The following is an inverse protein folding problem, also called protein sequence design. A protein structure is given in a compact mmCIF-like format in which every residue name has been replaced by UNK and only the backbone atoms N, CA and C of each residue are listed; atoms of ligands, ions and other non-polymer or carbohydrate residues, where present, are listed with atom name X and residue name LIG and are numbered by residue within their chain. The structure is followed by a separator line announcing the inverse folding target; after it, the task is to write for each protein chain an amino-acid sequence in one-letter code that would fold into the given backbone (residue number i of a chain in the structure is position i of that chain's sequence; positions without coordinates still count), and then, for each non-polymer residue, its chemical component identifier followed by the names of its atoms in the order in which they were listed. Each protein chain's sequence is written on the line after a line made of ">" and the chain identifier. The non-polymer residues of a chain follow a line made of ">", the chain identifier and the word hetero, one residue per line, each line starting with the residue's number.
data_IF_359597840091
#
_entry.id   IF_359597840091
#
_cell.length_a   1.000
_cell.length_b   1.000
_cell.length_c   1.000
_cell.angle_alpha   90.00
_cell.angle_beta   90.00
_cell.angle_gamma   90.00
#
_symmetry.space_group_name_H-M   'P 1'
#
loop_
_entity.id
_entity.type
_entity.pdbx_description
1 polymer ?
#
# COMPACT_ATOMS: atom_id res chain seq x y z
N UNK A 1 1.75 -11.10 26.10
CA UNK A 1 2.72 -11.20 25.10
C UNK A 1 1.88 -12.12 24.28
N UNK A 2 1.75 -11.32 23.23
CA UNK A 2 0.98 -12.01 21.94
C UNK A 2 1.83 -13.18 21.34
N UNK A 3 1.58 -14.35 21.44
CA UNK A 3 2.28 -15.30 20.67
C UNK A 3 1.64 -16.00 19.19
N UNK A 4 1.80 -14.76 18.25
CA UNK A 4 0.91 -15.18 17.02
C UNK A 4 1.42 -16.24 16.29
N UNK A 5 2.38 -17.13 16.41
CA UNK A 5 2.57 -18.03 15.29
C UNK A 5 3.26 -19.51 16.29
N UNK A 6 1.50 -20.18 16.72
CA UNK A 6 1.35 -22.01 16.72
C UNK A 6 2.10 -22.47 15.69
N UNK A 7 3.02 -22.93 15.52
CA UNK A 7 3.58 -24.31 14.34
C UNK A 7 2.58 -25.43 14.83
N UNK A 8 2.34 -26.30 13.83
CA UNK A 8 1.77 -27.33 13.36
C UNK A 8 2.46 -28.18 14.12
N UNK A 9 1.52 -29.13 15.33
CA UNK A 9 1.97 -29.96 15.99
C UNK A 9 2.22 -31.39 15.45
N UNK A 10 2.35 -31.59 14.26
CA UNK A 10 3.17 -32.56 13.49
C UNK A 10 3.97 -32.02 12.88
N UNK A 11 5.04 -32.57 12.29
CA UNK A 11 6.24 -32.62 11.45
C UNK A 11 6.12 -33.03 10.05
N UNK A 12 6.28 -31.99 9.20
CA UNK A 12 5.75 -32.33 8.08
C UNK A 12 6.75 -32.72 7.42
N UNK A 13 6.85 -33.78 6.53
CA UNK A 13 8.30 -34.68 5.96
C UNK A 13 8.90 -34.06 4.41
N UNK A 14 8.23 -32.41 4.27
CA UNK A 14 8.62 -31.68 3.59
C UNK A 14 9.75 -30.86 4.20
N UNK A 15 10.61 -31.08 4.11
CA UNK A 15 11.63 -30.05 4.34
C UNK A 15 11.59 -28.58 4.03
N UNK A 16 11.59 -27.45 4.89
CA UNK A 16 11.97 -26.04 4.26
C UNK A 16 12.86 -26.07 3.55
N UNK A 17 13.00 -24.99 2.53
CA UNK A 17 14.09 -24.65 1.74
C UNK A 17 15.64 -24.16 2.70
N UNK A 18 16.76 -24.75 2.86
CA UNK A 18 17.69 -25.12 3.24
C UNK A 18 18.21 -23.92 3.42
N UNK A 19 18.09 -22.77 2.72
CA UNK A 19 18.46 -21.64 2.50
C UNK A 19 17.54 -19.93 1.87
N UNK A 20 17.73 -19.26 2.64
CA UNK A 20 16.93 -17.78 2.81
C UNK A 20 17.29 -17.30 1.26
N UNK A 21 18.48 -17.39 0.85
CA UNK A 21 19.51 -17.04 -0.15
C UNK A 21 19.71 -18.33 -1.29
N UNK A 22 18.55 -18.38 -1.39
CA UNK A 22 18.13 -19.05 -2.67
C UNK A 22 17.69 -18.07 -3.91
N UNK A 23 18.46 -18.54 -4.77
CA UNK A 23 18.02 -17.09 -5.66
C UNK A 23 16.87 -17.22 -6.42
N UNK A 24 15.85 -18.24 -6.09
CA UNK A 24 14.33 -18.03 -6.34
C UNK A 24 14.05 -17.11 -4.92
N UNK A 25 13.97 -17.18 -3.84
CA UNK A 25 13.88 -16.23 -3.02
C UNK A 25 14.23 -14.68 -3.32
N UNK A 26 15.36 -14.46 -3.60
CA UNK A 26 16.10 -13.42 -3.65
C UNK A 26 15.43 -12.92 -5.00
N UNK A 27 15.13 -12.89 -5.84
CA UNK A 27 14.16 -12.96 -6.56
C UNK A 27 12.88 -12.24 -7.06
N UNK A 28 12.37 -13.07 -6.24
CA UNK A 28 10.77 -13.04 -5.51
C UNK A 28 10.94 -11.86 -5.23
N UNK A 29 11.57 -11.42 -3.81
CA UNK A 29 11.82 -10.24 -3.12
C UNK A 29 11.61 -8.97 -3.74
N UNK A 30 12.74 -9.54 -4.38
CA UNK A 30 13.44 -8.25 -5.37
C UNK A 30 11.96 -7.40 -6.70
N UNK A 31 11.79 -9.07 -7.68
CA UNK A 31 10.70 -8.20 -8.27
C UNK A 31 9.24 -7.70 -7.16
N UNK A 32 8.54 -8.33 -6.03
CA UNK A 32 7.80 -7.71 -5.16
C UNK A 32 7.98 -6.07 -5.07
N UNK A 33 9.65 -6.20 -4.38
CA UNK A 33 9.85 -4.64 -4.15
C UNK A 33 9.96 -3.57 -5.34
N UNK A 34 10.34 -3.87 -6.58
CA UNK A 34 10.05 -2.93 -7.89
C UNK A 34 8.70 -2.88 -8.09
N UNK A 35 7.83 -3.79 -7.91
CA UNK A 35 6.52 -3.29 -7.99
C UNK A 35 6.01 -2.45 -7.08
N UNK A 36 5.82 -2.79 -5.69
CA UNK A 36 5.79 -1.92 -4.84
C UNK A 36 6.46 -0.52 -5.12
N UNK A 37 7.79 -0.01 -5.40
CA UNK A 37 8.71 0.88 -5.33
C UNK A 37 8.38 1.60 -6.38
N UNK A 38 7.38 0.83 -7.79
CA UNK A 38 7.09 1.56 -8.96
C UNK A 38 5.77 2.06 -8.94
N UNK A 39 4.71 1.72 -7.92
CA UNK A 39 3.29 1.54 -7.44
C UNK A 39 3.42 3.25 -6.40
N UNK A 40 4.75 3.33 -5.95
CA UNK A 40 4.98 3.86 -4.67
C UNK A 40 5.45 5.59 -5.51
N UNK A 41 6.31 5.51 -6.04
CA UNK A 41 6.74 6.54 -7.07
C UNK A 41 5.37 7.29 -8.12
N UNK A 42 4.81 6.33 -8.62
CA UNK A 42 3.74 6.20 -9.70
C UNK A 42 2.77 7.71 -8.72
N UNK A 43 2.35 6.86 -7.23
CA UNK A 43 1.45 7.74 -6.83
C UNK A 43 1.76 9.01 -6.38
N UNK A 44 3.25 8.97 -5.62
CA UNK A 44 3.66 10.46 -5.16
C UNK A 44 3.92 11.48 -6.50
N UNK A 45 4.02 10.63 -7.78
CA UNK A 45 4.02 11.79 -9.13
C UNK A 45 2.47 11.81 -9.00
N UNK A 46 1.58 11.29 -9.15
CA UNK A 46 0.44 11.63 -9.34
C UNK A 46 -0.15 12.89 -8.11
N UNK A 47 0.36 12.70 -7.11
CA UNK A 47 0.00 13.40 -5.84
C UNK A 47 0.55 14.72 -6.37
N UNK A 48 1.72 15.14 -6.65
CA UNK A 48 2.45 16.15 -6.91
C UNK A 48 1.71 16.72 -8.33
N UNK A 49 1.07 16.67 -8.72
CA UNK A 49 0.79 16.97 -10.53
C UNK A 49 -1.02 17.58 -9.66
N UNK A 50 -1.38 16.57 -8.55
CA UNK A 50 -2.71 16.92 -8.41
C UNK A 50 -3.24 17.94 -7.13
N UNK A 51 -1.76 18.32 -6.34
CA UNK A 51 -1.46 18.99 -5.14
C UNK A 51 -1.64 20.76 -5.84
N UNK A 52 -2.65 21.30 -4.85
CA UNK A 52 -2.71 22.92 -5.97
C UNK A 52 -1.89 23.68 -5.21
N UNK A 53 -0.95 23.41 -4.82
CA UNK A 53 0.48 24.66 -4.72
C UNK A 53 1.69 24.39 -5.63
N UNK A 54 1.42 23.47 -6.75
CA UNK A 54 2.97 23.83 -8.11
C UNK A 54 2.77 24.71 -8.94
N UNK A 55 1.46 25.43 -8.71
CA UNK A 55 1.63 25.99 -9.93
C UNK A 55 2.12 28.18 -9.81
N UNK A 56 1.86 28.65 -8.12
CA UNK A 56 2.26 29.72 -7.87
C UNK A 56 3.83 29.71 -7.62
N UNK A 57 4.57 28.31 -7.30
CA UNK A 57 6.45 29.01 -6.90
C UNK A 57 7.11 29.08 -8.08
N UNK A 58 6.68 28.22 -8.96
CA UNK A 58 7.90 28.65 -9.95
C UNK A 58 7.52 29.66 -11.06
N UNK A 59 7.39 30.63 -10.45
CA UNK A 59 7.23 32.35 -10.73
C UNK A 59 8.18 33.07 -10.08
N UNK A 60 8.70 32.30 -9.27
CA UNK A 60 10.30 33.21 -8.54
C UNK A 60 11.53 32.67 -8.76
N UNK A 61 12.64 33.11 -9.44
CA UNK A 61 13.61 32.69 -9.78
C UNK A 61 14.52 33.07 -8.35
N UNK A 62 15.04 32.23 -7.61
CA UNK A 62 15.91 32.43 -6.29
C UNK A 62 15.54 32.30 -4.96
N UNK A 63 15.44 31.34 -4.19
CA UNK A 63 16.16 31.30 -3.34
C UNK A 63 16.70 29.81 -2.49
N UNK A 64 17.82 29.17 -3.12
CA UNK A 64 18.70 28.54 -2.66
C UNK A 64 19.29 29.52 -1.31
N UNK A 65 18.78 29.43 -0.07
CA UNK A 65 19.48 29.60 0.98
C UNK A 65 18.67 30.18 2.23
N UNK A 66 18.98 29.08 3.67
CA UNK A 66 18.47 28.93 4.60
C UNK A 66 17.96 27.55 4.92
N UNK A 67 19.00 26.60 5.01
CA UNK A 67 18.06 25.24 4.91
C UNK A 67 18.20 24.64 6.46
N UNK A 68 17.13 25.72 7.33
CA UNK A 68 17.45 25.83 9.09
C UNK A 68 15.98 25.86 9.69
N UNK A 69 14.81 25.99 9.01
CA UNK A 69 13.82 25.89 8.69
C UNK A 69 12.99 24.72 9.13
N UNK A 70 13.30 24.23 10.49
CA UNK A 70 12.14 23.19 10.31
C UNK A 70 10.54 23.80 10.23
N UNK A 71 10.39 23.72 8.93
CA UNK A 71 8.93 23.52 8.52
C UNK A 71 7.95 22.63 9.20
N UNK A 72 7.46 23.19 10.22
CA UNK A 72 6.09 22.88 10.76
C UNK A 72 5.19 21.66 9.65
N UNK A 73 5.18 20.47 10.40
CA UNK A 73 4.40 19.26 9.41
C UNK A 73 2.78 19.91 9.38
N UNK A 74 3.17 20.04 8.00
CA UNK A 74 1.45 20.39 7.14
C UNK A 74 1.06 19.29 6.82
N UNK A 75 -0.45 18.92 7.06
CA UNK A 75 -0.72 18.01 6.44
C UNK A 75 -1.54 18.07 4.85
N UNK A 76 -0.56 17.27 3.65
CA UNK A 76 -0.73 17.70 2.68
C UNK A 76 -0.82 16.43 1.68
N UNK A 77 -1.49 16.92 0.61
CA UNK A 77 -2.18 15.06 -0.22
C UNK A 77 -0.97 14.14 -0.63
N UNK A 78 0.16 15.04 -0.89
CA UNK A 78 1.51 13.98 -0.87
C UNK A 78 1.71 13.24 0.52
N UNK A 79 1.36 13.77 1.61
CA UNK A 79 1.83 13.39 3.03
C UNK A 79 0.50 12.13 3.46
N UNK A 80 -0.68 12.34 2.66
CA UNK A 80 -1.66 11.62 2.97
C UNK A 80 -1.78 9.83 1.75
N UNK A 81 -1.09 10.89 0.47
CA UNK A 81 -0.73 9.51 -0.13
C UNK A 81 0.44 8.90 0.13
N UNK A 82 0.79 9.10 0.75
CA UNK A 82 2.46 8.63 0.83
C UNK A 82 1.89 7.52 2.01
N UNK A 83 0.95 7.71 2.74
CA UNK A 83 0.51 7.48 4.34
C UNK A 83 -0.26 6.26 3.95
N UNK A 84 -1.30 6.34 2.97
CA UNK A 84 -2.02 4.92 2.46
C UNK A 84 -1.35 3.88 2.10
N UNK A 85 -0.28 4.58 0.77
CA UNK A 85 0.05 3.55 -0.22
C UNK A 85 1.07 2.45 0.91
N UNK A 86 2.10 3.39 1.88
CA UNK A 86 2.87 2.61 3.07
C UNK A 86 2.11 1.38 3.52
N UNK A 87 1.14 2.03 4.25
CA UNK A 87 -0.19 1.05 4.72
C UNK A 87 -0.75 -0.41 4.41
N UNK A 88 -1.07 -0.14 2.77
CA UNK A 88 -1.01 -1.00 2.16
C UNK A 88 0.10 -2.20 1.13
N UNK A 89 1.03 -1.12 1.23
CA UNK A 89 1.84 -2.16 0.71
C UNK A 89 2.70 -2.70 2.33
N UNK A 90 2.71 -3.02 3.46
CA UNK A 90 2.84 -3.44 4.55
C UNK A 90 1.65 -4.57 5.03
N UNK A 91 0.43 -4.17 4.45
CA UNK A 91 -0.94 -5.50 4.63
C UNK A 91 -0.41 -6.27 3.27
N UNK A 92 -0.18 -5.42 1.97
CA UNK A 92 0.17 -6.81 1.16
C UNK A 92 1.23 -7.47 1.20
N UNK A 93 2.47 -7.05 1.84
CA UNK A 93 3.80 -7.18 1.55
C UNK A 93 3.81 -9.07 2.72
N UNK A 94 2.81 -8.58 3.93
CA UNK A 94 2.54 -9.37 5.00
C UNK A 94 1.58 -10.68 4.02
N UNK A 95 0.27 -10.25 3.86
CA UNK A 95 -0.33 -10.91 2.90
C UNK A 95 0.02 -11.91 1.73
N UNK A 96 0.81 -11.71 0.80
CA UNK A 96 1.26 -12.17 -0.26
C UNK A 96 2.32 -13.16 0.45
N UNK A 97 3.58 -12.66 1.42
CA UNK A 97 4.27 -13.77 1.69
C UNK A 97 3.70 -14.43 3.07
N UNK A 98 2.65 -14.99 3.43
CA UNK A 98 2.43 -15.46 4.15
C UNK A 98 2.05 -16.94 3.85
N UNK A 99 2.99 -17.74 4.30
CA UNK A 99 3.32 -19.27 3.47
C UNK A 99 2.15 -20.05 4.69
N UNK A 100 1.38 -20.76 4.41
CA UNK A 100 0.33 -21.57 4.97
C UNK A 100 1.07 -23.11 5.29
N UNK A 101 -0.15 -24.13 5.05
CA UNK A 101 0.40 -25.25 4.88
C UNK A 101 1.58 -25.68 4.03
N UNK A 102 2.80 -26.54 4.61
CA UNK A 102 2.80 -27.56 5.37
C UNK A 102 3.54 -26.91 6.82
N UNK A 103 3.92 -25.58 6.89
CA UNK A 103 4.82 -25.02 8.40
C UNK A 103 4.24 -24.09 9.12
N UNK A 104 3.10 -23.84 8.47
CA UNK A 104 1.93 -23.09 9.56
C UNK A 104 0.74 -23.28 9.06
N UNK A 105 -0.28 -22.87 9.88
CA UNK A 105 -1.76 -23.38 9.26
C UNK A 105 -2.29 -22.20 8.42
N UNK A 106 -2.52 -21.97 6.97
CA UNK A 106 -3.43 -21.33 6.43
C UNK A 106 -3.97 -20.48 7.15
N UNK A 107 -4.25 -18.82 6.29
CA UNK A 107 -4.74 -17.62 6.73
C UNK A 107 -6.21 -18.18 7.16
N UNK A 108 -7.14 -19.40 6.39
CA UNK A 108 -8.36 -19.23 6.33
C UNK A 108 -8.81 -20.27 7.90
N UNK A 109 -7.53 -20.57 8.42
CA UNK A 109 -7.61 -21.13 9.75
C UNK A 109 -7.24 -20.54 10.92
N UNK A 110 -6.36 -19.82 10.66
CA UNK A 110 -6.18 -19.11 11.46
C UNK A 110 -6.83 -17.68 11.58
N UNK A 111 -7.78 -17.61 12.17
CA UNK A 111 -8.79 -16.35 11.94
C UNK A 111 -9.02 -15.43 12.51
N UNK A 112 -8.21 -15.14 13.88
CA UNK A 112 -7.41 -13.69 13.97
C UNK A 112 -6.51 -13.19 13.11
N UNK A 113 -5.75 -14.21 12.29
CA UNK A 113 -4.70 -13.61 11.20
C UNK A 113 -5.59 -12.80 10.41
N UNK A 114 -6.66 -13.77 10.04
CA UNK A 114 -7.39 -13.06 9.14
C UNK A 114 -8.39 -11.98 8.75
N UNK A 115 -8.75 -12.12 9.91
CA UNK A 115 -9.79 -10.66 10.93
C UNK A 115 -8.92 -9.40 10.76
N UNK A 116 -7.35 -9.61 10.89
CA UNK A 116 -6.29 -8.73 10.93
C UNK A 116 -6.16 -7.97 9.25
N UNK A 117 -5.57 -8.85 8.72
CA UNK A 117 -5.51 -8.96 7.23
C UNK A 117 -6.35 -8.05 6.48
N UNK A 118 -7.91 -8.47 7.07
CA UNK A 118 -9.10 -8.26 5.96
C UNK A 118 -9.69 -6.81 6.95
N UNK A 119 -9.21 -6.76 8.15
CA UNK A 119 -9.51 -5.43 8.76
C UNK A 119 -8.38 -4.56 8.36
N UNK A 120 -7.79 -4.56 8.25
CA UNK A 120 -6.75 -3.68 8.38
C UNK A 120 -6.55 -2.87 6.17
N UNK A 121 -6.81 -4.35 5.48
CA UNK A 121 -7.34 -3.84 4.01
C UNK A 121 -8.43 -3.15 3.92
N UNK A 122 -9.59 -3.23 4.69
CA UNK A 122 -10.79 -2.82 4.85
C UNK A 122 -10.64 -1.38 4.91
N UNK A 123 -9.69 -1.28 6.18
CA UNK A 123 -9.17 0.49 7.15
C UNK A 123 -9.14 1.11 5.90
N UNK A 124 -7.48 0.67 5.10
CA UNK A 124 -7.32 1.69 4.52
C UNK A 124 -8.22 1.79 3.05
N UNK A 125 -8.36 0.79 2.64
CA UNK A 125 -9.50 1.21 1.64
C UNK A 125 -10.78 2.25 2.01
N UNK A 126 -11.23 2.30 3.35
CA UNK A 126 -12.10 3.06 3.92
C UNK A 126 -11.59 4.56 3.34
N UNK A 127 -10.08 4.61 4.15
CA UNK A 127 -9.78 5.75 4.16
C UNK A 127 -9.11 6.30 2.57
N UNK A 128 -8.79 5.77 1.77
CA UNK A 128 -8.17 5.79 0.25
C UNK A 128 -9.83 6.17 -0.29
N UNK A 129 -11.18 5.53 -0.22
CA UNK A 129 -12.08 6.23 -0.30
C UNK A 129 -13.03 7.09 0.40
N UNK A 130 -12.14 7.56 1.15
CA UNK A 130 -12.84 8.85 2.12
C UNK A 130 -14.24 8.51 2.98
N UNK A 131 -14.37 7.02 3.10
CA UNK A 131 -15.81 6.93 3.92
C UNK A 131 -16.18 7.35 5.28
N UNK A 132 -14.56 7.60 6.03
CA UNK A 132 -14.57 7.98 7.26
C UNK A 132 -13.61 9.12 7.56
N UNK A 133 -14.45 10.14 7.20
CA UNK A 133 -13.51 11.63 7.67
C UNK A 133 -13.28 12.16 9.16
N UNK A 134 -13.57 11.31 10.24
CA UNK A 134 -13.11 11.35 11.50
C UNK A 134 -11.53 11.15 12.01
N UNK A 135 -12.24 9.71 11.48
CA UNK A 135 -10.51 8.81 11.01
C UNK A 135 -9.73 9.06 10.22
N UNK A 136 -9.70 10.00 9.24
CA UNK A 136 -8.78 10.77 8.21
C UNK A 136 -8.67 11.59 8.75
N UNK A 137 -9.13 12.60 9.68
CA UNK A 137 -8.76 13.60 10.13
C UNK A 137 -7.58 13.32 11.35
N UNK A 138 -7.92 12.52 11.91
CA UNK A 138 -7.04 11.70 12.78
C UNK A 138 -6.10 11.68 12.34
N UNK A 139 -5.82 10.98 10.93
CA UNK A 139 -4.29 10.37 10.51
C UNK A 139 -3.53 12.14 9.60
N UNK A 140 -4.42 13.12 9.57
CA UNK A 140 -3.86 13.89 8.74
C UNK A 140 -4.00 13.97 7.47
N UNK A 141 -5.16 13.05 7.00
CA UNK A 141 -5.14 12.67 5.38
C UNK A 141 -5.87 13.79 5.14
N UNK A 142 -5.87 14.85 4.22
CA UNK A 142 -6.21 16.06 3.55
C UNK A 142 -7.79 15.48 2.61
N UNK A 143 -8.46 16.27 2.42
CA UNK A 143 -9.22 16.01 1.14
C UNK A 143 -8.57 15.64 -0.17
N UNK A 144 -8.97 14.69 -0.97
CA UNK A 144 -8.29 14.35 -2.30
C UNK A 144 -9.13 15.72 -3.37
N UNK A 145 -8.32 16.26 -4.15
CA UNK A 145 -9.06 16.99 -4.66
C UNK A 145 -9.70 16.37 -5.83
N UNK A 146 -11.31 17.44 -5.60
CA UNK A 146 -12.46 16.82 -6.69
C UNK A 146 -12.60 17.38 -7.89
N UNK A 147 -12.88 17.11 -8.81
CA UNK A 147 -12.82 17.80 -10.38
C UNK A 147 -14.07 18.82 -10.36
N UNK A 148 -14.64 20.06 -9.17
CA UNK A 148 -15.43 20.05 -9.07
C UNK A 148 -14.65 21.86 -9.63
N UNK A 149 -14.80 22.72 -10.47
CA UNK A 149 -14.13 23.97 -11.05
C UNK A 149 -14.09 24.78 -9.78
N UNK A 150 -13.23 25.43 -8.83
CA UNK A 150 -13.63 26.27 -8.34
C UNK A 150 -14.21 27.70 -8.64
N UNK A 151 -15.54 27.29 -8.00
CA UNK A 151 -16.53 28.32 -7.69
C UNK A 151 -17.79 27.78 -8.25
N UNK A 152 -17.78 26.54 -8.26
CA UNK A 152 -19.57 26.39 -8.68
C UNK A 152 -20.33 25.63 -6.85
N UNK A 153 -20.96 26.55 -6.49
CA UNK A 153 -21.46 26.16 -5.52
C UNK A 153 -22.19 24.78 -5.38
N UNK A 154 -21.56 23.78 -3.88
CA UNK A 154 -21.46 22.22 -4.19
C UNK A 154 -23.65 22.37 -3.78
N UNK A 155 -24.25 21.83 -4.38
CA UNK A 155 -25.17 21.35 -4.59
C UNK A 155 -25.07 19.66 -3.89
N UNK A 156 -25.74 19.26 -2.39
CA UNK A 156 -25.69 18.45 -1.97
C UNK A 156 -25.82 17.03 -2.34
N UNK A 157 -25.78 16.73 -3.31
CA UNK A 157 -26.30 15.89 -4.49
C UNK A 157 -25.57 14.97 -5.29
N UNK A 158 -24.27 15.37 -6.04
CA UNK A 158 -23.42 14.82 -6.45
C UNK A 158 -22.56 14.17 -5.67
N UNK A 159 -22.44 12.76 -6.51
CA UNK A 159 -20.74 12.34 -5.52
C UNK A 159 -20.04 12.74 -6.62
N UNK A 160 -19.29 13.87 -5.79
CA UNK A 160 -18.16 14.66 -6.55
C UNK A 160 -17.01 13.43 -7.26
N UNK A 161 -16.81 13.27 -8.49
CA UNK A 161 -15.96 12.27 -8.78
C UNK A 161 -14.53 12.60 -8.85
N UNK A 162 -14.00 11.68 -7.69
CA UNK A 162 -12.80 12.65 -7.70
C UNK A 162 -11.31 11.27 -8.13
N UNK A 163 -10.93 12.13 -9.30
CA UNK A 163 -10.23 11.04 -10.25
C UNK A 163 -8.55 10.63 -9.65
N UNK A 164 -8.78 11.66 -8.51
CA UNK A 164 -6.81 11.40 -7.99
C UNK A 164 -7.47 9.90 -7.26
N UNK A 165 -8.64 9.84 -6.18
CA UNK A 165 -9.31 8.80 -5.46
C UNK A 165 -8.89 7.23 -6.47
N UNK A 166 -9.64 7.41 -7.72
CA UNK A 166 -10.02 6.47 -8.62
C UNK A 166 -8.35 6.16 -8.77
N UNK A 167 -7.29 6.92 -9.18
CA UNK A 167 -6.14 6.38 -9.77
C UNK A 167 -5.86 6.00 -8.26
N UNK A 168 -5.78 6.31 -6.95
CA UNK A 168 -5.04 6.03 -5.52
C UNK A 168 -5.95 4.16 -5.24
N UNK A 169 -6.79 4.03 -5.63
CA UNK A 169 -7.49 2.93 -5.31
C UNK A 169 -7.05 1.72 -6.33
N UNK A 170 -7.02 1.90 -7.72
CA UNK A 170 -6.58 1.28 -9.04
C UNK A 170 -5.12 0.91 -8.35
N UNK A 171 -4.08 2.07 -8.31
CA UNK A 171 -2.62 1.24 -7.81
C UNK A 171 -2.72 0.75 -6.97
N UNK A 172 -3.96 0.63 -5.67
CA UNK A 172 -3.55 -0.06 -4.87
C UNK A 172 -4.26 -1.48 -5.09
N UNK A 173 -4.97 -1.76 -5.71
CA UNK A 173 -5.15 -2.99 -6.86
C UNK A 173 -4.59 -3.71 -7.71
N UNK A 174 -3.76 -2.76 -8.21
CA UNK A 174 -2.86 -3.07 -9.13
C UNK A 174 -1.42 -3.49 -8.70
N UNK A 175 -0.92 -2.66 -7.59
CA UNK A 175 -0.04 -3.48 -7.16
C UNK A 175 -0.04 -4.69 -6.44
N UNK A 176 -1.23 -4.81 -5.23
CA UNK A 176 -1.32 -6.13 -4.65
C UNK A 176 -1.49 -7.38 -5.73
N UNK A 177 -2.32 -6.83 -6.90
CA UNK A 177 -2.65 -8.13 -7.81
C UNK A 177 -1.29 -8.65 -8.23
N UNK A 178 -0.36 -7.29 -9.00
CA UNK A 178 1.26 -7.81 -9.65
C UNK A 178 1.76 -8.31 -8.82
N UNK A 179 2.08 -7.90 -7.34
CA UNK A 179 2.60 -8.53 -6.71
C UNK A 179 2.19 -10.01 -6.28
N UNK A 180 1.16 -10.21 -6.23
CA UNK A 180 0.64 -11.41 -6.08
C UNK A 180 0.96 -12.61 -7.35
N UNK A 181 0.68 -12.19 -8.51
CA UNK A 181 1.38 -13.01 -9.72
C UNK A 181 2.74 -13.51 -9.46
N UNK A 182 3.49 -11.92 -9.13
CA UNK A 182 4.98 -12.18 -8.94
C UNK A 182 5.13 -13.58 -7.84
N UNK A 183 4.83 -13.48 -7.16
CA UNK A 183 5.12 -14.66 -6.22
C UNK A 183 4.51 -15.99 -6.40
N UNK A 184 3.36 -16.19 -6.97
CA UNK A 184 2.80 -17.26 -7.60
C UNK A 184 3.37 -17.89 -8.45
N UNK A 185 3.89 -17.05 -9.92
CA UNK A 185 4.32 -17.08 -10.61
C UNK A 185 5.95 -18.09 -10.56
N UNK A 186 6.31 -17.47 -9.54
CA UNK A 186 7.81 -18.24 -9.25
C UNK A 186 7.64 -19.02 -8.43
N UNK A 187 6.78 -19.22 -7.61
CA UNK A 187 6.29 -20.06 -6.73
C UNK A 187 6.21 -21.58 -7.39
N UNK A 188 5.12 -21.47 -8.53
CA UNK A 188 4.75 -22.12 -9.41
C UNK A 188 5.87 -22.90 -10.31
N UNK A 189 6.88 -21.93 -11.00
CA UNK A 189 8.07 -22.33 -11.42
C UNK A 189 8.86 -22.88 -10.53
N UNK A 190 9.43 -22.61 -9.03
CA UNK A 190 9.95 -23.59 -8.51
C UNK A 190 9.55 -25.12 -7.97
N UNK A 191 8.14 -24.83 -7.88
CA UNK A 191 7.49 -26.59 -7.85
C UNK A 191 7.75 -27.15 -8.80
N UNK A 192 7.88 -26.98 -10.04
CA UNK A 192 8.10 -28.00 -11.62
C UNK A 192 9.67 -28.26 -11.49
N UNK A 193 11.09 -27.35 -10.77
CA UNK A 193 11.91 -27.82 -10.85
C UNK A 193 12.19 -28.96 -9.55
N UNK A 194 11.73 -29.03 -8.27
CA UNK A 194 11.39 -29.95 -7.50
C UNK A 194 11.06 -31.34 -7.43
N UNK A 195 10.25 -31.95 -8.82
CA UNK A 195 9.96 -33.18 -8.62
C UNK A 195 10.92 -33.67 -10.31
#
# INVERSE_FOLDING_TARGET
>A
MLNIKMPLKTLSKQRPLPNIFNLYTVLTVLLQFAVHFISLVFLVHQASLHSPHKEETKASPAKEEDADVEEEFAPSLLNSTVYIISMALQVATFAINYRGHPYMESLTENKALLYSIVGSAGAILALALGVFPDMAYQFEIVDFPSDGKVGEISTPKQPVRNKFRIILVQVLFADFFLSYVVDRTQYKMNAKFDL
#
